data_IF_246070197013
#
_entry.id   IF_246070197013
#
_cell.length_a   1.000
_cell.length_b   1.000
_cell.length_c   1.000
_cell.angle_alpha   90.00
_cell.angle_beta   90.00
_cell.angle_gamma   90.00
#
_symmetry.space_group_name_H-M   'P 1'
#
loop_
_entity.id
_entity.type
_entity.pdbx_description
1 polymer ?
#
# COMPACT_ATOMS: atom_id res chain seq x y z
N UNK A 1 -14.78 8.90 14.47
CA UNK A 1 -13.70 8.30 14.41
C UNK A 1 -12.53 9.02 13.85
N UNK A 2 -12.51 9.98 13.02
CA UNK A 2 -11.29 11.47 12.78
C UNK A 2 -11.44 12.17 13.88
N UNK A 3 -11.60 12.16 15.02
CA UNK A 3 -11.53 13.01 16.24
C UNK A 3 -10.62 13.42 16.05
N UNK A 4 -10.45 14.94 16.11
CA UNK A 4 -8.65 15.85 16.11
C UNK A 4 -8.54 15.62 15.01
N UNK A 5 -8.57 15.70 13.03
CA UNK A 5 -9.24 16.45 12.04
C UNK A 5 -10.11 17.62 11.79
N UNK A 6 -9.62 18.11 11.51
CA UNK A 6 -10.45 19.59 10.94
C UNK A 6 -10.73 19.44 9.58
N UNK A 7 -12.30 19.16 9.29
CA UNK A 7 -12.71 19.01 8.47
C UNK A 7 -14.27 19.34 7.89
N UNK A 8 -14.35 19.55 6.88
CA UNK A 8 -15.47 19.76 5.94
C UNK A 8 -16.61 18.66 5.63
N UNK A 9 -17.46 18.33 5.46
CA UNK A 9 -18.56 17.15 5.25
C UNK A 9 -19.40 17.59 3.88
N UNK A 10 -18.94 16.94 2.80
CA UNK A 10 -19.54 17.29 1.59
C UNK A 10 -20.10 15.88 1.02
N UNK A 11 -21.48 15.49 1.02
CA UNK A 11 -21.87 14.48 0.28
C UNK A 11 -21.84 14.09 -0.84
N UNK A 12 -21.41 13.24 -1.73
CA UNK A 12 -21.63 13.28 -2.93
C UNK A 12 -23.05 12.85 -3.73
N UNK A 13 -22.89 13.08 -4.47
CA UNK A 13 -24.09 12.78 -5.80
C UNK A 13 -24.16 11.90 -6.57
N UNK A 14 -22.83 11.52 -6.64
CA UNK A 14 -22.43 10.29 -7.26
C UNK A 14 -23.68 8.97 -7.12
N UNK A 15 -24.51 8.60 -8.31
CA UNK A 15 -25.42 7.41 -7.73
C UNK A 15 -24.52 6.22 -7.70
N UNK A 16 -24.98 5.57 -6.51
CA UNK A 16 -24.70 3.84 -6.56
C UNK A 16 -25.20 2.85 -7.33
N UNK A 17 -24.85 3.26 -8.66
CA UNK A 17 -25.50 2.30 -9.52
C UNK A 17 -25.06 1.66 -10.00
N UNK A 18 -23.53 1.30 -9.94
CA UNK A 18 -22.42 0.30 -10.84
C UNK A 18 -22.50 -0.54 -10.86
N UNK A 19 -22.84 -1.20 -12.41
CA UNK A 19 -23.18 -2.76 -12.90
C UNK A 19 -22.34 -3.87 -11.79
N UNK A 20 -21.94 -4.19 -10.76
CA UNK A 20 -21.79 -5.41 -9.88
C UNK A 20 -21.20 -6.41 -10.99
N UNK A 21 -21.87 -7.05 -11.79
CA UNK A 21 -21.57 -7.98 -12.76
C UNK A 21 -20.15 -7.74 -13.68
N UNK A 22 -20.29 -6.39 -13.99
CA UNK A 22 -18.98 -5.65 -14.52
C UNK A 22 -17.53 -6.03 -13.41
N UNK A 23 -17.52 -5.94 -12.43
CA UNK A 23 -15.95 -5.56 -11.82
C UNK A 23 -15.88 -7.30 -11.57
N UNK A 24 -14.80 -7.71 -11.07
CA UNK A 24 -13.75 -9.15 -11.26
C UNK A 24 -13.92 -9.54 -9.99
N UNK A 25 -14.29 -8.54 -8.77
CA UNK A 25 -14.26 -9.04 -7.90
C UNK A 25 -15.41 -8.02 -6.51
N UNK A 26 -15.58 -8.32 -5.58
CA UNK A 26 -16.09 -7.43 -4.92
C UNK A 26 -15.34 -5.83 -4.36
N UNK A 27 -13.99 -6.48 -4.18
CA UNK A 27 -13.01 -5.09 -3.91
C UNK A 27 -12.67 -4.81 -4.83
N UNK A 28 -12.85 -4.86 -6.67
CA UNK A 28 -13.03 -3.86 -7.32
C UNK A 28 -13.90 -3.08 -7.52
N UNK A 29 -15.22 -3.50 -6.90
CA UNK A 29 -16.27 -2.49 -7.13
C UNK A 29 -16.20 -1.53 -6.14
N UNK A 30 -15.83 -2.33 -5.04
CA UNK A 30 -15.87 -0.81 -3.81
C UNK A 30 -15.08 0.37 -3.66
N UNK A 31 -14.16 -0.19 -4.11
CA UNK A 31 -12.95 0.77 -5.10
C UNK A 31 -13.52 1.89 -5.62
N UNK A 32 -13.90 0.95 -6.63
CA UNK A 32 -14.28 1.97 -8.04
C UNK A 32 -15.61 3.00 -7.60
N UNK A 33 -16.38 2.68 -6.34
CA UNK A 33 -17.06 3.59 -6.04
C UNK A 33 -17.24 4.72 -5.00
N UNK A 34 -16.51 3.75 -4.45
CA UNK A 34 -15.17 4.98 -3.32
C UNK A 34 -14.41 6.15 -4.45
N UNK A 35 -14.12 5.56 -5.24
CA UNK A 35 -13.11 6.48 -6.25
C UNK A 35 -14.00 7.34 -6.88
N UNK A 36 -15.39 7.36 -7.35
CA UNK A 36 -16.43 7.78 -8.40
C UNK A 36 -17.00 9.36 -7.27
N UNK A 37 -17.92 8.29 -6.26
CA UNK A 37 -18.14 9.74 -5.05
C UNK A 37 -16.87 10.59 -4.63
N UNK A 38 -15.46 10.15 -4.61
CA UNK A 38 -14.12 10.84 -4.23
C UNK A 38 -13.90 11.91 -5.53
N UNK A 39 -14.15 11.62 -6.85
CA UNK A 39 -13.68 12.46 -7.84
C UNK A 39 -15.16 13.23 -8.04
N UNK A 40 -16.30 12.80 -7.52
CA UNK A 40 -17.13 14.09 -8.00
C UNK A 40 -16.80 15.33 -6.99
N UNK A 41 -16.84 14.99 -5.38
CA UNK A 41 -16.95 16.23 -4.37
C UNK A 41 -15.13 16.82 -4.74
N UNK A 42 -14.45 16.30 -5.36
CA UNK A 42 -13.54 17.01 -5.68
C UNK A 42 -13.32 17.90 -7.01
N UNK A 43 -14.33 17.27 -8.23
CA UNK A 43 -13.97 17.96 -9.20
C UNK A 43 -15.49 19.09 -9.05
N UNK A 44 -16.53 19.03 -8.38
CA UNK A 44 -17.62 20.18 -7.55
C UNK A 44 -16.04 21.39 -7.01
N UNK A 45 -15.41 20.72 -6.02
CA UNK A 45 -14.54 22.02 -5.19
C UNK A 45 -13.85 22.65 -6.71
N UNK A 46 -13.05 21.91 -7.22
CA UNK A 46 -12.53 22.52 -8.35
C UNK A 46 -13.22 23.19 -8.78
N UNK A 47 -14.07 23.01 -9.79
CA UNK A 47 -15.22 23.77 -10.19
C UNK A 47 -15.26 24.82 -9.26
N UNK A 48 -15.55 25.30 -8.40
CA UNK A 48 -15.69 26.63 -7.54
C UNK A 48 -14.69 27.18 -6.92
N UNK A 49 -13.29 26.70 -7.22
CA UNK A 49 -12.40 27.24 -7.15
C UNK A 49 -12.26 27.16 -5.41
N UNK A 50 -12.60 26.12 -4.45
CA UNK A 50 -12.31 25.97 -3.45
C UNK A 50 -11.21 25.58 -3.12
N UNK A 51 -10.36 26.35 -1.70
CA UNK A 51 -8.98 25.53 -1.74
C UNK A 51 -9.25 24.23 -0.81
N UNK A 52 -8.75 23.32 -1.66
CA UNK A 52 -8.69 21.91 -1.18
C UNK A 52 -7.29 21.46 -1.04
N UNK A 53 -7.10 21.03 0.34
CA UNK A 53 -5.86 20.08 0.80
C UNK A 53 -6.39 18.63 0.65
N UNK A 54 -7.16 17.86 0.73
CA UNK A 54 -7.08 16.58 0.56
C UNK A 54 -8.61 16.89 0.94
N UNK A 55 -9.38 15.65 -0.23
CA UNK A 55 -11.02 14.96 -0.51
C UNK A 55 -10.55 13.69 0.01
N UNK A 56 -11.49 13.22 1.25
CA UNK A 56 -11.38 11.57 1.76
C UNK A 56 -12.56 11.41 0.86
N UNK A 57 -12.72 9.96 0.79
CA UNK A 57 -13.69 9.16 0.09
C UNK A 57 -13.78 7.84 0.72
N UNK A 58 -14.68 7.56 1.05
CA UNK A 58 -14.59 5.73 1.52
C UNK A 58 -16.00 5.30 1.05
N UNK A 59 -15.61 3.55 0.91
CA UNK A 59 -17.17 3.53 0.45
C UNK A 59 -16.78 1.35 1.58
N UNK A 60 -18.38 1.30 1.86
CA UNK A 60 -18.01 -0.39 2.45
C UNK A 60 -18.91 -0.55 2.24
N UNK A 61 -18.88 -2.26 1.92
CA UNK A 61 -19.30 -3.35 1.48
C UNK A 61 -19.27 -4.86 2.19
N UNK A 62 -20.56 -5.42 2.78
CA UNK A 62 -20.12 -6.43 2.82
C UNK A 62 -20.26 -7.92 1.54
N UNK A 63 -19.41 -8.76 1.75
CA UNK A 63 -19.26 -9.94 1.15
C UNK A 63 -19.77 -11.21 1.87
N UNK A 64 -20.59 -12.00 1.59
CA UNK A 64 -20.94 -13.33 1.99
C UNK A 64 -21.31 -14.11 0.55
N UNK A 65 -20.51 -15.39 0.40
CA UNK A 65 -20.55 -16.04 -0.40
C UNK A 65 -20.19 -15.65 -1.66
N UNK A 66 -19.27 -14.88 -1.98
CA UNK A 66 -19.39 -13.53 -3.35
C UNK A 66 -20.38 -12.75 -3.46
N UNK A 67 -21.34 -13.03 -2.66
CA UNK A 67 -22.40 -12.19 -3.31
C UNK A 67 -22.03 -10.65 -2.35
N UNK A 68 -22.10 -9.11 -3.25
CA UNK A 68 -22.06 -8.00 -2.42
C UNK A 68 -23.46 -7.79 -1.56
N UNK A 69 -23.42 -7.41 -0.09
CA UNK A 69 -24.56 -6.80 0.06
C UNK A 69 -24.13 -4.94 0.96
N UNK A 70 -24.60 -4.53 0.24
CA UNK A 70 -25.32 -2.97 0.14
C UNK A 70 -26.15 -2.39 1.42
N UNK A 71 -26.59 -1.37 1.55
CA UNK A 71 -27.18 -1.22 2.63
C UNK A 71 -28.66 -1.95 2.15
N UNK A 72 -29.69 -2.16 3.34
CA UNK A 72 -31.23 -3.04 3.27
C UNK A 72 -32.06 -1.78 2.03
N UNK A 73 -32.95 -2.21 1.33
CA UNK A 73 -34.18 -1.31 0.91
C UNK A 73 -35.11 -0.88 1.98
N UNK A 74 -35.34 -2.41 2.81
CA UNK A 74 -36.56 -1.98 3.76
C UNK A 74 -36.11 -2.86 5.11
N UNK A 75 -37.43 -3.16 5.97
CA UNK A 75 -36.42 -4.04 7.20
C UNK A 75 -37.10 -5.35 6.68
N UNK A 76 -37.87 -5.72 5.56
CA UNK A 76 -37.80 -6.95 5.15
C UNK A 76 -36.30 -7.58 4.97
N UNK A 77 -35.67 -7.20 3.92
CA UNK A 77 -34.46 -7.23 2.86
C UNK A 77 -33.33 -6.96 4.12
N UNK A 78 -33.67 -6.48 4.81
CA UNK A 78 -33.25 -6.31 6.18
C UNK A 78 -32.59 -7.60 7.30
N UNK A 79 -34.19 -8.39 7.33
CA UNK A 79 -34.10 -9.85 7.46
C UNK A 79 -33.72 -10.43 7.29
N UNK A 80 -33.67 -10.79 5.29
CA UNK A 80 -33.48 -11.74 4.62
C UNK A 80 -31.91 -11.69 4.82
N UNK A 81 -30.77 -10.02 4.84
CA UNK A 81 -29.74 -10.17 4.77
C UNK A 81 -28.98 -11.24 6.02
N UNK A 82 -29.57 -10.70 7.59
CA UNK A 82 -29.08 -11.09 8.75
C UNK A 82 -29.29 -12.54 8.77
N UNK A 83 -30.67 -13.40 8.03
CA UNK A 83 -30.40 -14.48 8.07
C UNK A 83 -29.26 -15.60 7.44
N UNK A 84 -28.93 -14.52 6.33
CA UNK A 84 -27.72 -15.33 5.60
C UNK A 84 -26.27 -15.04 6.56
N UNK A 85 -26.01 -14.22 7.39
CA UNK A 85 -25.38 -14.50 8.29
C UNK A 85 -24.79 -15.02 9.45
N UNK A 86 -26.59 -15.24 10.06
CA UNK A 86 -26.40 -15.88 11.25
C UNK A 86 -25.75 -17.22 11.04
N UNK A 87 -24.60 -17.06 12.17
CA UNK A 87 -24.31 -18.61 12.51
C UNK A 87 -23.16 -18.44 11.47
N UNK A 88 -22.39 -17.36 10.87
CA UNK A 88 -21.27 -17.48 9.49
C UNK A 88 -20.46 -16.25 9.77
N UNK A 89 -19.73 -16.80 8.82
CA UNK A 89 -18.41 -15.48 8.55
C UNK A 89 -18.81 -15.09 7.54
N UNK A 90 -18.61 -13.31 7.47
CA UNK A 90 -19.07 -12.41 5.92
C UNK A 90 -17.46 -11.49 6.23
N UNK A 91 -17.39 -11.29 5.44
CA UNK A 91 -16.41 -10.18 5.39
C UNK A 91 -16.68 -8.72 4.77
N UNK A 92 -16.23 -7.86 5.50
CA UNK A 92 -16.52 -6.30 5.31
C UNK A 92 -15.20 -5.82 4.77
N UNK A 93 -15.59 -5.40 3.72
CA UNK A 93 -14.66 -4.53 2.66
C UNK A 93 -14.75 -2.89 2.83
N UNK A 94 -13.86 -1.89 3.14
CA UNK A 94 -13.51 -0.79 2.97
C UNK A 94 -12.55 -0.40 2.16
N UNK A 95 -13.04 0.42 0.77
CA UNK A 95 -11.71 1.01 0.14
C UNK A 95 -12.02 2.75 0.58
N UNK A 96 -10.73 3.44 0.80
CA UNK A 96 -10.74 4.93 0.77
C UNK A 96 -9.88 5.35 -0.35
N UNK A 97 -10.18 6.92 -0.78
CA UNK A 97 -9.83 7.43 -1.55
C UNK A 97 -9.12 8.49 -1.35
N UNK A 98 -7.57 8.84 -1.41
CA UNK A 98 -7.58 10.12 -1.36
C UNK A 98 -7.21 10.95 -2.79
N UNK A 99 -7.71 12.21 -2.22
CA UNK A 99 -7.33 13.28 -3.42
C UNK A 99 -6.53 14.56 -3.40
N UNK A 100 -5.53 14.47 -3.57
CA UNK A 100 -4.80 15.89 -3.49
C UNK A 100 -4.40 16.99 -4.81
N UNK A 101 -4.71 18.17 -4.75
CA UNK A 101 -3.97 18.76 -5.75
C UNK A 101 -2.31 18.30 -5.98
N UNK A 102 -2.30 18.56 -7.17
CA UNK A 102 -0.55 18.06 -8.11
C UNK A 102 0.25 19.10 -7.69
N UNK A 103 -0.14 20.16 -6.87
CA UNK A 103 1.01 21.14 -6.36
C UNK A 103 1.33 20.71 -4.62
N UNK A 104 0.13 19.52 -4.15
CA UNK A 104 0.66 18.84 -2.55
C UNK A 104 2.00 18.95 -2.09
N UNK A 105 2.40 19.10 -0.93
CA UNK A 105 3.59 18.74 -0.42
C UNK A 105 3.22 17.62 0.78
N UNK A 106 2.26 17.12 0.91
CA UNK A 106 2.13 16.22 1.98
C UNK A 106 1.73 15.05 1.00
N UNK A 107 0.48 14.49 0.02
CA UNK A 107 0.04 13.65 -0.23
C UNK A 107 0.88 13.83 -1.98
N UNK A 108 1.29 12.74 -2.27
CA UNK A 108 1.66 12.27 -3.63
C UNK A 108 1.39 10.71 -3.52
N UNK A 109 0.56 10.79 -4.96
CA UNK A 109 0.30 9.71 -5.49
C UNK A 109 -0.15 9.41 -7.42
N UNK A 110 -0.34 8.67 -8.09
CA UNK A 110 -0.66 8.62 -9.25
C UNK A 110 -1.47 9.79 -9.83
N UNK A 111 -1.22 9.79 -10.63
CA UNK A 111 -2.03 11.36 -11.33
C UNK A 111 -3.51 10.82 -11.42
N UNK A 112 -4.50 11.71 -11.26
CA UNK A 112 -6.24 10.94 -11.29
C UNK A 112 -6.11 10.75 -12.88
N UNK A 113 -6.19 11.51 -14.23
CA UNK A 113 -5.99 10.94 -15.37
C UNK A 113 -4.89 11.64 -16.04
N UNK A 114 -4.79 11.36 -17.02
CA UNK A 114 -3.94 12.09 -18.36
C UNK A 114 -4.13 13.18 -18.48
N UNK A 115 -5.48 13.34 -18.47
CA UNK A 115 -5.78 14.73 -19.44
C UNK A 115 -6.31 15.84 -17.96
N UNK A 116 -6.86 15.34 -16.77
CA UNK A 116 -6.77 15.98 -15.64
C UNK A 116 -5.47 16.00 -14.46
N UNK A 117 -5.03 17.29 -15.45
CA UNK A 117 -3.39 17.64 -14.33
C UNK A 117 -3.50 18.67 -12.75
N UNK A 118 -4.85 18.14 -12.42
CA UNK A 118 -4.96 19.04 -11.41
C UNK A 118 -4.51 18.63 -10.09
N UNK A 119 -5.03 16.95 -10.13
CA UNK A 119 -4.86 16.02 -9.04
C UNK A 119 -3.89 14.85 -8.88
N UNK A 120 -3.59 14.12 -7.84
CA UNK A 120 -2.74 13.37 -7.55
C UNK A 120 -4.36 12.81 -6.81
N UNK A 121 -3.96 11.33 -7.30
CA UNK A 121 -4.89 10.35 -6.64
C UNK A 121 -4.25 9.11 -5.79
N UNK A 122 -4.44 8.52 -4.77
CA UNK A 122 -4.16 7.24 -3.60
C UNK A 122 -5.28 6.70 -3.16
N UNK A 123 -5.44 4.99 -3.67
CA UNK A 123 -6.55 4.35 -3.48
C UNK A 123 -5.76 3.17 -2.29
N UNK A 124 -6.94 2.68 -1.26
CA UNK A 124 -6.12 1.53 -0.76
C UNK A 124 -7.42 0.74 0.01
N UNK A 125 -7.48 -0.44 0.50
CA UNK A 125 -8.56 -1.14 1.30
C UNK A 125 -8.43 -1.63 2.49
N UNK A 126 -9.06 -2.29 3.20
CA UNK A 126 -9.04 -3.17 3.71
C UNK A 126 -10.43 -4.02 4.24
N UNK A 127 -9.90 -5.29 4.60
CA UNK A 127 -11.06 -6.52 4.73
C UNK A 127 -10.83 -7.16 6.32
N UNK A 128 -12.09 -7.23 7.01
CA UNK A 128 -12.38 -7.87 8.02
C UNK A 128 -13.19 -8.92 8.23
N UNK A 129 -13.18 -10.14 8.67
CA UNK A 129 -13.90 -11.33 9.05
C UNK A 129 -14.65 -11.01 9.76
N UNK A 130 -16.29 -11.23 9.96
CA UNK A 130 -17.05 -11.16 11.35
C UNK A 130 -18.03 -12.39 11.21
N UNK A 131 -17.46 -12.87 12.07
CA UNK A 131 -18.28 -14.23 12.78
C UNK A 131 -20.00 -13.87 13.51
N UNK A 132 -21.14 -13.89 13.17
CA UNK A 132 -22.00 -13.63 13.50
C UNK A 132 -22.62 -14.49 14.77
N UNK A 133 -23.01 -14.68 15.67
CA UNK A 133 -23.65 -15.73 16.48
C UNK A 133 -24.46 -16.05 15.26
N UNK A 134 -25.19 -17.56 15.77
CA UNK A 134 -26.72 -17.98 15.28
C UNK A 134 -27.58 -17.01 15.93
N UNK A 135 -28.22 -16.82 15.44
CA UNK A 135 -29.13 -15.53 15.40
C UNK A 135 -30.48 -16.38 15.33
N UNK A 136 -31.77 -16.44 16.21
CA UNK A 136 -33.26 -16.70 16.36
C UNK A 136 -34.53 -15.63 15.63
N UNK A 137 -35.18 -16.04 15.09
CA UNK A 137 -36.08 -15.09 13.91
C UNK A 137 -36.28 -13.99 15.00
N UNK A 138 -36.95 -14.57 16.33
CA UNK A 138 -37.06 -13.12 17.39
C UNK A 138 -36.20 -12.54 17.00
N UNK A 139 -34.84 -12.85 17.37
CA UNK A 139 -33.64 -11.73 17.87
C UNK A 139 -33.30 -10.82 16.60
N UNK A 140 -33.71 -11.63 14.98
CA UNK A 140 -33.38 -10.87 13.98
C UNK A 140 -34.53 -9.68 13.92
N UNK A 141 -35.62 -10.14 14.24
CA UNK A 141 -36.73 -8.59 13.70
C UNK A 141 -36.65 -8.04 15.13
N UNK A 142 -36.19 -8.08 16.51
CA UNK A 142 -36.01 -7.48 17.35
C UNK A 142 -34.95 -6.76 17.33
N UNK A 143 -33.69 -6.93 16.51
CA UNK A 143 -32.83 -5.62 15.85
C UNK A 143 -33.23 -5.09 15.08
N UNK A 144 -34.26 -5.92 13.96
CA UNK A 144 -34.56 -4.50 12.75
C UNK A 144 -35.44 -3.86 13.55
N UNK A 145 -36.34 -4.11 14.14
CA UNK A 145 -36.80 -2.92 14.78
C UNK A 145 -36.54 -1.64 15.77
N UNK A 146 -34.84 -1.89 16.27
CA UNK A 146 -34.53 -0.99 16.72
C UNK A 146 -34.13 -0.36 15.56
N UNK A 147 -34.33 -0.46 14.18
CA UNK A 147 -34.31 1.02 13.55
C UNK A 147 -32.35 1.06 12.71
N UNK A 148 -31.38 0.62 12.90
CA UNK A 148 -29.97 0.78 13.44
C UNK A 148 -29.91 0.01 11.98
N UNK A 149 -30.90 -0.43 11.13
CA UNK A 149 -30.57 -1.63 10.14
C UNK A 149 -30.11 -0.25 8.63
N UNK A 150 -30.64 0.33 8.44
CA UNK A 150 -31.90 0.92 6.80
C UNK A 150 -30.18 1.51 6.28
N UNK A 151 -29.03 2.39 7.21
CA UNK A 151 -28.69 3.21 7.07
C UNK A 151 -26.85 2.49 7.02
N UNK A 152 -26.77 1.01 6.77
CA UNK A 152 -25.63 0.15 7.11
C UNK A 152 -25.30 -1.29 6.26
N UNK A 153 -24.22 -1.26 5.86
CA UNK A 153 -23.50 -2.25 4.70
C UNK A 153 -24.25 -3.44 5.08
N UNK A 154 -24.83 -4.25 4.75
CA UNK A 154 -25.15 -6.02 5.15
C UNK A 154 -26.36 -5.65 6.70
N UNK A 155 -27.04 -4.64 6.65
CA UNK A 155 -28.24 -4.21 7.56
C UNK A 155 -27.54 -4.03 8.94
N UNK A 156 -26.27 -4.34 9.64
CA UNK A 156 -26.07 -4.44 10.72
C UNK A 156 -24.85 -3.32 11.56
N UNK A 157 -25.08 -2.89 12.89
CA UNK A 157 -23.79 -1.64 13.08
C UNK A 157 -22.64 -2.60 14.52
N UNK A 158 -21.55 -2.47 14.13
CA UNK A 158 -21.08 -3.33 14.84
C UNK A 158 -20.79 -2.86 16.53
N UNK A 159 -21.18 -0.54 16.54
CA UNK A 159 -20.96 -0.26 16.86
C UNK A 159 -21.77 0.26 18.15
N UNK A 160 -23.46 -0.32 18.41
CA UNK A 160 -24.69 -0.34 18.77
C UNK A 160 -25.13 -1.43 19.21
N UNK A 161 -26.11 -1.76 19.45
CA UNK A 161 -26.88 -2.79 19.47
C UNK A 161 -26.56 -4.04 18.92
N UNK A 162 -26.24 -4.07 17.71
CA UNK A 162 -25.97 -4.70 16.70
C UNK A 162 -24.40 -5.50 16.76
N UNK A 163 -23.68 -5.14 18.07
CA UNK A 163 -22.65 -5.39 18.45
C UNK A 163 -22.81 -6.63 19.16
N UNK A 164 -23.67 -6.74 19.91
CA UNK A 164 -24.44 -8.16 20.31
C UNK A 164 -24.54 -9.40 19.26
N UNK A 165 -24.87 -9.13 18.37
CA UNK A 165 -24.64 -9.98 17.23
C UNK A 165 -23.83 -10.97 16.50
N UNK A 166 -22.52 -10.42 17.16
CA UNK A 166 -21.08 -10.50 16.73
C UNK A 166 -20.28 -11.29 17.62
N UNK A 167 -19.56 -12.80 17.36
CA UNK A 167 -19.33 -13.31 18.07
C UNK A 167 -17.56 -12.73 18.60
N UNK A 168 -17.25 -12.47 16.94
CA UNK A 168 -15.67 -11.87 16.93
C UNK A 168 -15.47 -11.37 15.64
N UNK A 169 -14.72 -10.82 15.25
CA UNK A 169 -13.86 -10.40 14.43
C UNK A 169 -12.47 -11.15 14.32
N UNK A 170 -12.12 -10.82 12.71
CA UNK A 170 -10.45 -10.94 12.52
C UNK A 170 -10.11 -9.69 11.27
N UNK A 171 -9.29 -8.99 12.20
CA UNK A 171 -9.10 -7.25 11.00
C UNK A 171 -9.74 -6.25 11.85
N UNK A 172 -9.28 -5.44 11.45
CA UNK A 172 -9.57 -3.78 11.86
C UNK A 172 -10.90 -3.79 12.28
N UNK A 173 -11.63 -3.52 13.57
CA UNK A 173 -12.33 -3.02 13.93
C UNK A 173 -12.69 -2.12 13.79
N UNK A 174 -11.94 -0.68 12.83
CA UNK A 174 -12.22 0.65 12.47
C UNK A 174 -13.16 0.47 10.80
N UNK A 175 -12.31 -0.34 10.60
CA UNK A 175 -12.66 -1.09 9.37
C UNK A 175 -14.60 -1.76 8.65
N UNK A 176 -14.99 -2.61 9.69
CA UNK A 176 -16.05 -2.45 10.37
C UNK A 176 -16.88 -1.37 10.62
N UNK A 177 -16.15 -0.41 10.89
CA UNK A 177 -17.01 0.90 11.30
C UNK A 177 -17.28 1.84 9.64
N UNK A 178 -16.77 1.48 8.88
CA UNK A 178 -16.89 1.83 7.49
C UNK A 178 -15.32 3.13 7.87
N UNK A 179 -14.34 2.65 7.91
CA UNK A 179 -13.17 3.65 7.58
C UNK A 179 -12.12 3.03 8.30
N UNK A 180 -11.32 2.45 7.73
CA UNK A 180 -9.93 1.44 8.53
C UNK A 180 -8.80 2.57 8.60
N UNK A 181 -8.99 2.88 10.12
CA UNK A 181 -8.27 4.16 10.77
C UNK A 181 -6.64 3.98 10.70
N UNK A 182 -6.19 2.57 11.19
CA UNK A 182 -4.82 1.97 11.43
C UNK A 182 -4.41 2.16 10.18
N UNK A 183 -5.18 1.48 8.98
CA UNK A 183 -4.07 1.72 7.70
C UNK A 183 -3.89 2.92 6.96
N UNK A 184 -4.61 3.73 7.54
CA UNK A 184 -5.00 5.22 6.71
C UNK A 184 -3.81 5.66 7.61
N UNK A 185 -3.91 6.00 9.00
CA UNK A 185 -2.91 6.68 9.57
C UNK A 185 -1.26 6.27 9.38
N UNK A 186 -1.22 4.89 9.51
CA UNK A 186 -0.18 4.27 8.93
C UNK A 186 0.57 4.53 7.82
N UNK A 187 0.05 4.50 6.12
CA UNK A 187 0.41 5.08 5.54
C UNK A 187 0.65 6.14 4.81
N UNK A 188 -0.20 7.04 5.80
CA UNK A 188 -0.87 8.13 4.98
C UNK A 188 -0.19 9.18 5.93
N UNK A 189 -0.30 8.88 7.65
CA UNK A 189 -0.23 10.44 8.62
C UNK A 189 1.56 9.45 8.92
N UNK A 190 1.73 8.69 9.50
CA UNK A 190 2.85 8.54 10.49
C UNK A 190 4.03 8.51 9.20
N UNK A 191 4.17 7.57 8.88
CA UNK A 191 5.41 7.38 7.57
C UNK A 191 5.76 8.70 6.64
N UNK A 192 4.38 9.68 6.29
CA UNK A 192 4.96 10.92 5.91
C UNK A 192 5.34 11.84 6.80
N UNK A 193 5.12 12.05 7.86
CA UNK A 193 5.07 13.06 9.33
C UNK A 193 6.55 12.49 9.50
N UNK A 194 6.59 11.30 10.03
CA UNK A 194 8.35 10.93 10.00
C UNK A 194 9.26 11.07 8.91
N UNK A 195 9.12 10.84 7.62
CA UNK A 195 9.99 11.51 6.34
C UNK A 195 9.72 12.75 6.59
N UNK A 196 9.13 13.06 6.41
CA UNK A 196 9.31 15.09 6.55
C UNK A 196 10.28 15.92 7.32
N UNK A 197 9.86 14.98 8.80
CA UNK A 197 10.04 15.93 9.83
C UNK A 197 11.41 15.41 10.29
N UNK A 198 11.55 13.94 10.19
CA UNK A 198 13.40 13.71 10.69
C UNK A 198 13.54 12.91 9.50
N UNK A 199 13.59 12.65 8.58
CA UNK A 199 14.31 12.07 7.68
C UNK A 199 14.62 13.18 6.06
N UNK A 200 14.05 14.47 5.68
CA UNK A 200 14.22 15.29 5.42
C UNK A 200 15.37 16.47 6.25
N UNK A 201 14.64 16.26 7.47
CA UNK A 201 15.89 17.45 8.65
C UNK A 201 17.14 16.38 9.19
N UNK A 202 16.90 15.36 8.89
CA UNK A 202 18.32 14.86 9.40
C UNK A 202 19.38 14.22 8.19
N UNK A 203 18.99 14.43 6.53
CA UNK A 203 19.81 14.75 5.21
C UNK A 203 19.70 15.93 5.21
N UNK A 204 19.06 16.90 5.27
CA UNK A 204 19.91 17.89 5.35
C UNK A 204 20.28 18.86 6.25
N UNK A 205 20.47 18.53 7.52
CA UNK A 205 21.81 18.97 8.38
C UNK A 205 22.64 18.43 9.05
N UNK A 206 22.13 17.07 8.54
CA UNK A 206 23.63 15.76 9.17
C UNK A 206 23.79 15.68 7.92
N UNK A 207 23.63 14.72 6.67
CA UNK A 207 24.13 14.09 5.88
C UNK A 207 24.92 14.72 4.85
N UNK A 208 24.30 16.07 4.77
CA UNK A 208 24.68 16.91 3.36
C UNK A 208 25.84 17.54 4.28
N UNK A 209 25.85 17.63 5.24
CA UNK A 209 26.69 18.61 6.08
C UNK A 209 27.99 17.98 6.02
N UNK A 210 27.68 16.69 6.70
CA UNK A 210 28.76 15.38 6.44
C UNK A 210 29.27 15.44 5.19
N UNK A 211 28.65 15.04 4.46
CA UNK A 211 29.02 15.45 2.77
C UNK A 211 29.84 15.89 2.82
N UNK A 212 29.31 17.16 2.39
CA UNK A 212 30.09 18.30 2.34
C UNK A 212 31.87 18.71 3.23
N UNK A 213 31.75 18.84 4.25
CA UNK A 213 32.83 18.93 5.34
C UNK A 213 33.79 18.04 5.37
N UNK A 214 33.41 16.78 5.13
CA UNK A 214 34.11 15.57 5.58
C UNK A 214 34.69 14.92 4.62
N UNK A 215 33.51 14.23 4.08
CA UNK A 215 33.45 13.04 3.15
C UNK A 215 33.98 13.69 1.51
N UNK A 216 33.56 14.54 0.87
CA UNK A 216 33.87 15.35 -0.68
C UNK A 216 35.60 15.55 0.20
N UNK A 217 35.91 16.76 0.95
CA UNK A 217 37.51 16.66 1.42
C UNK A 217 37.84 15.80 1.34
N UNK A 218 37.96 14.60 2.13
CA UNK A 218 38.81 12.99 2.37
C UNK A 218 38.39 12.39 1.00
N UNK A 219 37.88 12.39 0.43
CA UNK A 219 38.16 11.72 -0.83
C UNK A 219 38.76 13.18 -2.36
N UNK A 220 38.94 14.12 -2.03
CA UNK A 220 39.37 14.80 -2.65
C UNK A 220 41.08 15.17 -2.42
N UNK A 221 41.05 15.08 -1.33
CA UNK A 221 42.56 15.53 -1.04
C UNK A 221 43.73 14.18 0.01
N UNK A 222 43.27 12.64 0.06
CA UNK A 222 43.57 11.50 0.60
C UNK A 222 42.81 10.37 -0.59
N UNK A 223 41.65 9.80 -0.45
CA UNK A 223 41.51 9.08 -1.73
C UNK A 223 41.73 9.21 -3.06
N UNK A 224 41.17 10.54 -3.75
CA UNK A 224 41.65 9.97 -5.20
C UNK A 224 43.07 10.18 -5.28
N UNK A 225 43.85 11.22 -4.19
CA UNK A 225 45.53 10.86 -4.19
C UNK A 225 45.92 9.81 -4.42
N UNK A 226 45.73 9.14 -3.27
CA UNK A 226 45.96 7.50 -2.67
C UNK A 226 46.06 6.76 -4.06
N UNK A 227 44.67 6.53 -4.18
CA UNK A 227 44.63 5.93 -5.71
C UNK A 227 45.27 6.24 -7.17
N UNK A 228 45.18 7.62 -7.82
CA UNK A 228 46.32 7.87 -8.66
C UNK A 228 47.91 7.59 -8.30
N UNK A 229 48.40 8.07 -7.40
CA UNK A 229 49.75 8.20 -6.96
C UNK A 229 49.91 6.72 -6.68
N UNK A 230 49.20 5.72 -5.57
CA UNK A 230 50.00 4.63 -5.21
C UNK A 230 49.00 3.01 -6.03
N UNK A 231 47.71 3.69 -5.29
CA UNK A 231 47.06 1.98 -5.97
C UNK A 231 46.75 1.74 -7.25
N UNK A 232 46.61 2.76 -8.15
CA UNK A 232 46.64 2.46 -10.02
C UNK A 232 47.82 2.08 -10.37
N UNK A 233 48.72 2.66 -10.09
CA UNK A 233 50.06 2.58 -10.33
C UNK A 233 50.69 1.02 -9.84
N UNK A 234 50.70 0.70 -8.54
CA UNK A 234 51.15 -0.31 -7.80
C UNK A 234 49.98 -1.48 -8.60
N UNK A 235 48.69 -1.59 -8.96
CA UNK A 235 48.06 -2.81 -9.32
C UNK A 235 48.61 -2.85 -11.21
N UNK A 236 48.68 -1.45 -11.44
CA UNK A 236 49.41 -1.49 -12.82
C UNK A 236 50.66 -2.28 -13.37
N UNK A 237 51.94 -2.06 -12.41
CA UNK A 237 53.31 -2.43 -12.55
C UNK A 237 53.22 -3.37 -11.95
N UNK A 238 52.69 -3.64 -10.37
CA UNK A 238 53.22 -5.10 -9.63
C UNK A 238 52.07 -5.97 -10.09
N UNK A 239 50.69 -5.57 -9.57
CA UNK A 239 49.62 -6.93 -10.12
C UNK A 239 49.89 -7.47 -11.40
N UNK A 240 49.34 -6.55 -12.18
CA UNK A 240 50.01 -6.86 -14.16
C UNK A 240 50.47 -7.38 -14.33
N UNK A 241 51.62 -6.69 -13.93
CA UNK A 241 53.02 -6.93 -14.59
C UNK A 241 53.93 -8.58 -14.13
N UNK A 242 53.25 -8.48 -12.91
CA UNK A 242 54.14 -9.58 -12.53
C UNK A 242 52.93 -10.86 -12.21
N UNK A 243 51.87 -10.34 -12.26
CA UNK A 243 50.74 -11.63 -12.64
C UNK A 243 51.07 -12.15 -14.25
N UNK A 244 51.22 -10.85 -15.10
CA UNK A 244 51.57 -11.18 -16.59
C UNK A 244 53.11 -12.38 -16.62
N UNK A 245 54.11 -11.73 -15.72
CA UNK A 245 55.82 -12.44 -16.06
C UNK A 245 55.03 -14.05 -15.44
N UNK A 246 54.26 -14.18 -14.15
CA UNK A 246 54.45 -15.48 -13.20
C UNK A 246 53.65 -16.03 -13.63
N UNK A 247 52.64 -15.83 -14.46
CA UNK A 247 51.52 -16.84 -14.92
C UNK A 247 51.94 -17.15 -16.10
N UNK A 248 52.81 -16.58 -17.35
CA UNK A 248 52.92 -16.83 -18.42
C UNK A 248 54.06 -17.68 -18.01
N UNK A 249 55.20 -17.80 -17.06
CA UNK A 249 56.28 -18.26 -16.97
C UNK A 249 55.74 -20.02 -15.94
N UNK A 250 54.63 -19.57 -15.07
CA UNK A 250 54.38 -20.94 -14.68
C UNK A 250 53.37 -21.81 -15.72
N UNK A 251 52.75 -21.12 -17.00
CA UNK A 251 52.17 -21.91 -17.55
C UNK A 251 53.12 -22.70 -18.84
N UNK A 252 54.15 -21.72 -19.36
CA UNK A 252 55.47 -22.14 -19.89
C UNK A 252 56.29 -23.51 -19.54
N UNK A 253 56.48 -23.34 -17.90
CA UNK A 253 57.50 -24.20 -17.31
C UNK A 253 57.17 -25.03 -16.82
N UNK A 254 56.04 -24.97 -16.47
CA UNK A 254 55.05 -26.44 -15.73
C UNK A 254 53.82 -26.71 -16.18
N UNK A 255 52.66 -25.78 -16.49
CA UNK A 255 51.82 -26.45 -16.48
C UNK A 255 51.62 -27.34 -18.45
N UNK A 256 52.16 -26.27 -19.70
CA UNK A 256 52.22 -26.90 -20.78
C UNK A 256 53.65 -28.34 -20.91
N UNK A 257 54.50 -27.88 -19.70
CA UNK A 257 55.39 -29.70 -19.72
C UNK A 257 54.13 -30.81 -19.61
N UNK A 258 54.21 -30.74 -18.37
CA UNK A 258 53.27 -31.81 -17.34
C UNK A 258 52.29 -31.71 -18.08
N UNK A 259 51.40 -30.94 -19.09
CA UNK A 259 50.03 -31.35 -19.67
C UNK A 259 50.61 -32.40 -21.29
N UNK A 260 51.73 -32.09 -21.71
CA UNK A 260 52.22 -33.15 -22.60
C UNK A 260 52.66 -34.46 -22.02
N UNK A 261 53.11 -34.49 -20.97
CA UNK A 261 53.96 -35.86 -20.02
C UNK A 261 52.52 -36.45 -19.95
N UNK A 262 51.59 -35.87 -19.39
CA UNK A 262 50.27 -36.02 -18.83
C UNK A 262 50.17 -37.24 -19.98
N UNK A 263 49.47 -36.21 -21.37
CA UNK A 263 49.16 -36.99 -22.38
C UNK A 263 49.78 -37.88 -23.05
N UNK A 264 51.05 -37.65 -23.49
CA UNK A 264 51.78 -38.99 -23.81
C UNK A 264 51.65 -40.36 -22.73
N UNK A 265 51.39 -39.88 -21.92
CA UNK A 265 51.38 -41.52 -20.71
C UNK A 265 50.54 -41.77 -20.44
N UNK A 266 48.91 -41.11 -20.66
CA UNK A 266 47.83 -41.67 -20.97
C UNK A 266 47.45 -42.25 -22.32
N UNK A 267 48.41 -42.04 -23.49
CA UNK A 267 48.47 -42.13 -24.54
C UNK A 267 49.51 -43.47 -24.68
N UNK A 268 49.72 -43.98 -23.63
CA UNK A 268 50.99 -45.10 -23.65
C UNK A 268 49.70 -46.23 -22.89
N UNK A 269 49.16 -45.82 -22.24
CA UNK A 269 48.25 -46.77 -21.35
C UNK A 269 47.34 -47.51 -21.92
N UNK A 270 46.70 -46.87 -22.84
CA UNK A 270 45.63 -47.18 -23.48
C UNK A 270 45.87 -47.60 -25.27
N UNK A 271 47.35 -48.21 -25.54
CA UNK A 271 47.59 -49.17 -26.82
C UNK A 271 48.09 -50.18 -26.11
#
# INVERSE_FOLDING_TARGET
MLQGLKFEILKSNFEENLDKSSFKSPVDYVKETAKQKTIEVASILADKQAPIDLVIGADTVVTHNNVIFEKPRDKTHACEMLKQFSGSIHTVWTAVVLITPINSTVFKGDRLCAEDERFYITEFQESTDVMMTKLTPEIIKSYVDTGETLDKAGGYGIQAIGGSLIEGIKGDYFNVMGFPLHKFCLDNLYTKLVNKLFIESVDKLFIKSVDKLFTKPVDKLFTKPVDKLFTKPFDRLYIKSAGKLYIKAVDKLFIKPAGKLYIKSVDKLYI
#
